data_IF_300425061207
#
_entry.id   IF_300425061207
#
_cell.length_a   1.000
_cell.length_b   1.000
_cell.length_c   1.000
_cell.angle_alpha   90.00
_cell.angle_beta   90.00
_cell.angle_gamma   90.00
#
_symmetry.space_group_name_H-M   'P 1'
#
loop_
_entity.id
_entity.type
_entity.pdbx_description
1 polymer ?
#
# COMPACT_ATOMS: atom_id res chain seq x y z
N UNK A 1 -77.09 6.08 -2.97
CA UNK A 1 -78.07 4.67 -3.68
C UNK A 1 -76.79 3.68 -3.47
N UNK A 2 -77.31 2.91 -2.82
CA UNK A 2 -76.60 1.13 -2.71
C UNK A 2 -75.39 1.33 -2.49
N UNK A 3 -74.83 -0.07 -2.12
CA UNK A 3 -75.74 -0.87 -0.82
C UNK A 3 -74.82 -1.78 -0.37
N UNK A 4 -74.57 -2.10 0.73
CA UNK A 4 -73.80 -3.00 1.62
C UNK A 4 -74.01 -4.55 0.84
N UNK A 5 -72.75 -5.33 1.10
CA UNK A 5 -72.89 -6.77 1.57
C UNK A 5 -71.61 -6.86 2.05
N UNK A 6 -71.58 -7.75 2.82
CA UNK A 6 -71.40 -8.99 4.03
C UNK A 6 -69.64 -9.34 3.88
N UNK A 7 -69.20 -9.24 4.91
CA UNK A 7 -67.37 -10.55 4.69
C UNK A 7 -67.00 -10.67 5.87
N UNK A 8 -67.31 -11.81 6.11
CA UNK A 8 -66.62 -12.87 6.88
C UNK A 8 -65.33 -12.42 7.74
N UNK A 9 -65.77 -12.76 9.43
CA UNK A 9 -64.50 -12.88 10.20
C UNK A 9 -63.83 -14.27 10.07
N UNK A 10 -62.68 -13.75 9.98
CA UNK A 10 -61.42 -14.52 10.00
C UNK A 10 -60.31 -14.45 10.51
N UNK A 11 -60.83 -15.40 11.77
CA UNK A 11 -59.76 -14.93 13.10
C UNK A 11 -58.22 -15.41 12.29
N UNK A 12 -57.68 -14.29 11.94
CA UNK A 12 -55.90 -14.35 11.91
C UNK A 12 -55.23 -14.79 13.27
N UNK A 13 -55.08 -16.09 13.59
CA UNK A 13 -54.15 -16.44 14.26
C UNK A 13 -53.11 -15.18 14.74
N UNK A 14 -53.00 -14.71 16.11
CA UNK A 14 -51.43 -13.71 16.53
C UNK A 14 -50.40 -15.28 16.69
N UNK A 15 -49.79 -15.59 15.80
CA UNK A 15 -48.50 -16.16 15.67
C UNK A 15 -47.29 -15.28 15.54
N UNK A 16 -47.05 -15.37 17.14
CA UNK A 16 -45.29 -14.80 17.67
C UNK A 16 -44.61 -15.81 16.61
N UNK A 17 -44.10 -15.36 15.73
CA UNK A 17 -42.70 -15.69 15.17
C UNK A 17 -42.15 -15.59 16.49
N UNK A 18 -41.76 -16.95 16.83
CA UNK A 18 -41.02 -17.45 17.65
C UNK A 18 -39.46 -17.04 16.86
N UNK A 19 -38.35 -16.49 16.99
CA UNK A 19 -36.60 -16.46 16.29
C UNK A 19 -36.60 -17.52 16.05
N UNK A 20 -36.65 -17.70 14.78
CA UNK A 20 -35.56 -19.11 13.52
C UNK A 20 -34.38 -18.84 14.66
N UNK A 21 -33.89 -20.42 15.16
CA UNK A 21 -32.60 -20.68 15.42
C UNK A 21 -31.43 -20.16 15.10
N UNK A 22 -30.27 -19.26 15.25
CA UNK A 22 -29.29 -18.67 14.26
C UNK A 22 -28.69 -20.39 13.37
N UNK A 23 -28.13 -20.23 12.40
CA UNK A 23 -27.74 -21.06 11.35
C UNK A 23 -26.33 -21.72 12.30
N UNK A 24 -25.93 -22.97 11.68
CA UNK A 24 -24.96 -23.36 12.40
C UNK A 24 -23.44 -22.73 12.18
N UNK A 25 -23.71 -22.07 10.81
CA UNK A 25 -22.36 -21.17 10.36
C UNK A 25 -22.63 -19.50 11.19
N UNK A 26 -23.96 -19.24 11.46
CA UNK A 26 -23.82 -18.37 12.41
C UNK A 26 -23.43 -18.22 13.67
N UNK A 27 -23.72 -19.87 14.68
CA UNK A 27 -23.37 -19.89 15.70
C UNK A 27 -21.71 -19.68 16.03
N UNK A 28 -20.81 -20.32 14.75
CA UNK A 28 -19.72 -20.85 14.65
C UNK A 28 -19.06 -19.38 14.47
N UNK A 29 -19.58 -18.78 13.54
CA UNK A 29 -19.02 -17.10 13.11
C UNK A 29 -19.09 -16.42 14.38
N UNK A 30 -19.44 -16.43 14.97
CA UNK A 30 -20.30 -15.60 16.53
C UNK A 30 -19.39 -16.29 17.64
N UNK A 31 -18.70 -17.49 17.68
CA UNK A 31 -17.70 -18.15 18.83
C UNK A 31 -16.19 -17.94 18.31
N UNK A 32 -15.96 -18.19 16.77
CA UNK A 32 -14.96 -17.70 16.87
C UNK A 32 -14.31 -15.76 16.32
N UNK A 33 -15.79 -15.18 16.09
CA UNK A 33 -15.81 -13.57 16.31
C UNK A 33 -15.19 -13.33 18.24
N UNK A 34 -15.78 -13.98 18.90
CA UNK A 34 -15.56 -13.65 20.32
C UNK A 34 -14.20 -14.39 20.60
N UNK A 35 -13.38 -14.99 20.05
CA UNK A 35 -12.12 -15.25 20.34
C UNK A 35 -11.10 -14.25 19.98
N UNK A 36 -11.37 -13.68 18.57
CA UNK A 36 -10.76 -13.08 18.40
C UNK A 36 -10.86 -11.41 18.76
N UNK A 37 -12.25 -11.23 19.45
CA UNK A 37 -12.40 -9.83 20.56
C UNK A 37 -11.36 -10.35 22.02
N UNK A 38 -11.34 -11.14 22.59
CA UNK A 38 -10.66 -11.72 23.60
C UNK A 38 -9.34 -11.66 23.39
N UNK A 39 -8.70 -11.98 22.52
CA UNK A 39 -6.88 -11.72 20.95
C UNK A 39 -6.92 -10.47 21.38
N UNK A 40 -8.23 -9.37 20.56
CA UNK A 40 -7.88 -7.98 20.31
C UNK A 40 -7.82 -7.19 21.98
N UNK A 41 -8.42 -7.70 22.61
CA UNK A 41 -8.32 -7.06 23.83
C UNK A 41 -7.21 -7.19 24.68
N UNK A 42 -6.09 -8.28 24.38
CA UNK A 42 -5.04 -8.61 24.82
C UNK A 42 -3.76 -8.14 24.49
N UNK A 43 -3.81 -7.71 23.17
CA UNK A 43 -3.15 -6.88 22.19
C UNK A 43 -3.15 -5.06 22.93
N UNK A 44 -4.27 -4.80 22.96
CA UNK A 44 -4.81 -3.73 23.71
C UNK A 44 -3.93 -3.54 24.92
N UNK A 45 -4.20 -4.53 25.80
CA UNK A 45 -3.89 -4.17 26.89
C UNK A 45 -2.31 -5.00 27.33
N UNK A 46 -1.74 -5.48 26.58
CA UNK A 46 -0.41 -6.07 26.93
C UNK A 46 -0.54 -6.81 27.60
N UNK A 47 -1.35 -8.33 27.39
CA UNK A 47 -1.46 -9.33 28.08
C UNK A 47 -1.23 -10.67 27.35
N UNK A 48 -0.10 -11.05 27.13
CA UNK A 48 0.74 -12.12 26.55
C UNK A 48 -0.30 -13.54 26.80
N UNK A 49 -0.43 -13.82 28.29
CA UNK A 49 -1.16 -14.55 28.57
C UNK A 49 -2.83 -15.36 28.59
N UNK A 50 -3.62 -13.77 28.13
CA UNK A 50 -4.62 -13.64 27.24
C UNK A 50 -4.83 -13.99 25.95
N UNK A 51 -3.71 -13.37 25.40
CA UNK A 51 -3.14 -13.05 23.60
C UNK A 51 -3.38 -14.94 23.15
N UNK A 52 -2.38 -15.56 24.19
CA UNK A 52 -1.88 -17.14 23.95
C UNK A 52 -3.50 -18.18 24.52
N UNK A 53 -4.09 -17.65 25.27
CA UNK A 53 -5.11 -18.27 25.48
C UNK A 53 -6.44 -18.62 24.75
N UNK A 54 -6.12 -17.84 23.67
CA UNK A 54 -6.78 -17.88 22.32
C UNK A 54 -6.57 -18.76 21.10
N UNK A 55 -5.15 -19.16 21.37
CA UNK A 55 -4.61 -20.12 20.74
C UNK A 55 -4.95 -21.14 20.98
N UNK A 56 -4.99 -22.24 19.55
CA UNK A 56 -4.90 -23.73 20.46
C UNK A 56 -3.56 -24.31 20.80
N UNK A 57 -3.86 -24.47 22.73
CA UNK A 57 -3.04 -25.31 23.20
C UNK A 57 -2.38 -26.53 22.69
N UNK A 58 -3.04 -27.45 21.60
CA UNK A 58 -2.06 -28.44 20.92
C UNK A 58 -1.17 -28.17 19.54
N UNK A 59 -1.42 -26.88 18.80
CA UNK A 59 -0.85 -26.54 17.75
C UNK A 59 0.40 -25.68 18.40
N UNK A 60 1.43 -26.37 18.61
CA UNK A 60 2.38 -25.97 19.64
C UNK A 60 3.86 -25.09 19.18
N UNK A 61 3.59 -25.45 17.48
CA UNK A 61 4.53 -24.66 17.07
C UNK A 61 3.89 -22.89 16.18
N UNK A 62 2.28 -23.05 16.26
CA UNK A 62 1.78 -22.05 15.54
C UNK A 62 1.80 -20.89 16.86
N UNK A 63 1.60 -21.78 18.27
CA UNK A 63 1.37 -21.11 19.15
C UNK A 63 2.88 -20.09 19.75
N UNK A 64 4.14 -21.02 19.50
CA UNK A 64 5.66 -20.75 19.63
C UNK A 64 5.57 -18.92 18.43
N UNK A 65 4.73 -19.15 17.62
CA UNK A 65 4.98 -18.28 16.41
C UNK A 65 4.24 -16.93 16.89
N UNK A 66 2.99 -17.30 17.26
CA UNK A 66 2.32 -16.34 18.27
C UNK A 66 2.86 -15.76 19.36
N UNK A 67 3.40 -16.69 20.03
CA UNK A 67 3.89 -15.48 21.25
C UNK A 67 5.16 -14.20 20.97
N UNK A 68 5.84 -14.84 19.54
CA UNK A 68 6.86 -13.89 19.03
C UNK A 68 5.84 -12.86 18.72
N UNK A 69 5.01 -13.38 17.72
CA UNK A 69 4.18 -12.11 17.21
C UNK A 69 3.69 -11.19 17.80
N UNK A 70 3.42 -11.53 19.29
CA UNK A 70 2.93 -10.52 21.00
C UNK A 70 3.93 -9.93 21.16
N UNK A 71 5.33 -10.66 21.05
CA UNK A 71 6.12 -9.76 21.40
C UNK A 71 6.83 -8.53 20.67
N UNK A 72 6.48 -8.45 19.21
CA UNK A 72 6.55 -7.66 17.96
C UNK A 72 5.68 -7.03 18.35
N UNK A 73 4.51 -7.27 18.41
CA UNK A 73 3.46 -6.02 18.60
C UNK A 73 3.23 -5.31 19.73
N UNK A 74 3.90 -5.77 20.80
CA UNK A 74 4.25 -4.77 22.37
C UNK A 74 5.21 -3.78 21.71
N UNK A 75 5.99 -3.97 20.71
CA UNK A 75 7.18 -3.12 19.95
C UNK A 75 6.78 -1.35 19.23
N UNK A 76 5.53 -2.01 18.85
CA UNK A 76 4.74 -1.26 18.25
C UNK A 76 3.73 -0.37 18.59
N UNK A 77 3.82 1.16 17.98
CA UNK A 77 2.43 2.32 18.89
C UNK A 77 1.50 2.20 18.36
N UNK A 78 1.17 0.96 18.85
CA UNK A 78 -0.51 0.57 18.63
C UNK A 78 -1.78 1.69 19.32
N UNK A 79 -2.33 1.79 18.64
CA UNK A 79 -3.61 2.65 19.35
C UNK A 79 -5.36 2.23 18.83
N UNK A 80 -5.20 1.48 18.00
CA UNK A 80 -5.88 0.60 17.19
C UNK A 80 -5.98 -0.68 17.11
N UNK A 81 -6.88 -1.70 17.05
CA UNK A 81 -6.72 -3.31 16.96
C UNK A 81 -7.53 -3.73 16.95
N UNK A 82 -8.69 -4.33 16.28
CA UNK A 82 -9.65 -5.26 16.54
C UNK A 82 -10.27 -6.17 14.95
N UNK A 83 -10.47 -7.25 15.34
CA UNK A 83 -11.17 -8.31 14.40
C UNK A 83 -12.29 -7.73 13.45
N UNK A 84 -12.83 -8.45 12.86
CA UNK A 84 -14.27 -8.79 11.99
C UNK A 84 -14.30 -9.87 11.31
N UNK A 85 -14.67 -10.95 11.83
CA UNK A 85 -15.06 -12.35 11.03
C UNK A 85 -16.12 -12.62 9.68
N UNK A 86 -15.52 -12.21 8.58
CA UNK A 86 -15.90 -12.43 7.84
C UNK A 86 -17.00 -13.89 7.71
N UNK A 87 -16.94 -14.42 6.37
CA UNK A 87 -17.92 -16.07 5.86
C UNK A 87 -16.75 -17.35 6.57
N UNK A 88 -17.20 -17.68 6.74
CA UNK A 88 -16.72 -19.25 7.48
C UNK A 88 -17.53 -20.22 7.22
N UNK A 89 -16.65 -20.99 6.85
CA UNK A 89 -16.24 -22.35 5.90
C UNK A 89 -16.17 -23.57 6.94
N UNK A 90 -16.70 -24.73 6.73
CA UNK A 90 -15.81 -25.94 7.31
C UNK A 90 -15.02 -26.28 7.03
N UNK A 91 -13.77 -26.74 7.99
CA UNK A 91 -12.25 -27.12 7.87
C UNK A 91 -12.07 -28.49 6.91
N UNK A 92 -11.51 -28.46 5.82
CA UNK A 92 -10.97 -29.75 5.38
C UNK A 92 -11.08 -31.35 6.31
N UNK A 93 -11.93 -32.12 5.78
CA UNK A 93 -11.75 -33.55 6.22
C UNK A 93 -10.64 -34.02 7.31
N UNK A 94 -10.57 -33.51 8.31
CA UNK A 94 -9.33 -34.76 9.03
C UNK A 94 -8.86 -33.74 9.96
N UNK A 95 -9.62 -32.60 10.54
CA UNK A 95 -8.60 -31.82 11.67
C UNK A 95 -9.49 -31.88 13.37
N UNK A 96 -10.42 -32.53 13.35
CA UNK A 96 -11.05 -33.00 14.66
C UNK A 96 -12.19 -31.85 14.67
N UNK A 97 -12.73 -31.36 13.85
CA UNK A 97 -13.93 -30.38 13.88
C UNK A 97 -13.61 -28.77 13.83
N UNK A 98 -13.37 -28.04 12.85
CA UNK A 98 -12.89 -26.89 12.66
C UNK A 98 -13.80 -26.08 11.89
N UNK A 99 -13.58 -24.21 11.85
CA UNK A 99 -13.87 -23.79 10.48
C UNK A 99 -12.59 -23.28 9.82
N UNK A 100 -12.73 -22.15 9.07
CA UNK A 100 -11.81 -21.65 8.15
C UNK A 100 -12.80 -19.86 7.89
N UNK A 101 -12.23 -19.06 8.30
CA UNK A 101 -12.41 -17.38 7.95
C UNK A 101 -11.22 -16.87 8.01
N UNK A 102 -12.34 -15.69 6.96
CA UNK A 102 -11.64 -14.69 6.54
C UNK A 102 -12.13 -13.38 7.36
N UNK A 103 -11.07 -13.23 7.57
CA UNK A 103 -10.63 -12.28 8.91
C UNK A 103 -10.62 -10.58 8.52
N UNK A 104 -11.09 -9.99 9.14
CA UNK A 104 -10.63 -8.37 8.66
C UNK A 104 -9.75 -7.84 9.96
N UNK A 105 -8.62 -7.64 9.99
CA UNK A 105 -8.00 -6.83 11.07
C UNK A 105 -8.25 -5.76 10.48
N UNK A 106 -8.04 -4.53 11.61
CA UNK A 106 -8.06 -3.32 11.50
C UNK A 106 -6.82 -2.82 12.30
N UNK A 107 -5.82 -2.11 12.27
CA UNK A 107 -4.91 -1.79 13.20
C UNK A 107 -4.49 -0.27 12.75
N UNK A 108 -4.07 0.87 13.90
CA UNK A 108 -3.43 2.03 13.72
C UNK A 108 -2.52 2.28 14.24
N UNK A 109 -1.39 2.73 13.98
CA UNK A 109 0.12 3.36 14.54
C UNK A 109 -0.69 4.87 15.41
N UNK A 110 0.52 5.06 16.08
CA UNK A 110 -0.26 6.05 17.12
C UNK A 110 0.87 7.55 15.94
N UNK A 111 -0.02 8.85 15.84
CA UNK A 111 0.76 9.89 14.94
C UNK A 111 1.34 9.36 13.49
N UNK A 112 1.05 8.54 13.01
CA UNK A 112 1.67 7.51 11.78
C UNK A 112 0.92 7.11 10.81
N UNK A 113 -0.44 6.85 11.72
CA UNK A 113 -1.60 6.62 10.47
C UNK A 113 -2.92 7.80 10.41
N UNK A 114 -3.03 8.12 9.66
CA UNK A 114 -4.62 8.87 9.52
C UNK A 114 -5.94 8.20 9.83
N UNK A 115 -6.24 7.28 8.77
CA UNK A 115 -7.26 6.24 9.10
C UNK A 115 -6.55 4.84 9.64
N UNK A 116 -7.01 3.84 9.97
CA UNK A 116 -6.93 2.88 10.52
C UNK A 116 -6.33 1.55 9.03
N UNK A 117 -5.20 1.17 9.00
CA UNK A 117 -5.21 -0.35 8.23
C UNK A 117 -6.43 -1.22 8.26
N UNK A 118 -6.63 -1.93 7.50
CA UNK A 118 -7.36 -2.94 7.04
C UNK A 118 -7.17 -4.05 6.15
N UNK A 119 -6.54 -5.53 6.60
CA UNK A 119 -6.22 -6.07 6.02
C UNK A 119 -6.89 -7.24 5.84
N UNK A 120 -6.60 -8.78 5.21
CA UNK A 120 -7.53 -9.96 5.27
C UNK A 120 -6.58 -10.99 5.90
N UNK A 121 -6.57 -11.22 6.80
CA UNK A 121 -6.40 -12.68 7.56
C UNK A 121 -7.18 -13.83 7.05
N UNK A 122 -6.43 -15.17 6.60
CA UNK A 122 -7.41 -16.43 6.71
C UNK A 122 -7.09 -17.10 7.78
N UNK A 123 -7.91 -17.34 8.79
CA UNK A 123 -7.78 -18.20 9.87
C UNK A 123 -8.23 -19.15 10.31
N UNK A 124 -7.92 -20.68 10.29
CA UNK A 124 -7.99 -21.70 10.76
C UNK A 124 -8.55 -21.63 12.72
N UNK A 125 -9.58 -22.33 12.86
CA UNK A 125 -9.83 -21.88 14.14
C UNK A 125 -10.47 -23.90 14.44
N UNK A 126 -10.18 -24.51 15.34
CA UNK A 126 -10.57 -25.82 16.05
C UNK A 126 -11.22 -25.65 17.04
N UNK A 127 -12.24 -26.24 17.74
CA UNK A 127 -13.16 -26.54 18.95
C UNK A 127 -12.36 -27.64 19.43
N UNK A 128 -12.03 -27.74 21.19
CA UNK A 128 -11.78 -28.62 22.10
C UNK A 128 -12.46 -28.51 23.03
N UNK A 129 -13.29 -29.17 23.60
CA UNK A 129 -13.75 -29.42 24.88
C UNK A 129 -15.17 -28.21 24.85
N UNK A 130 -16.02 -28.03 23.71
CA UNK A 130 -17.12 -26.72 23.69
C UNK A 130 -15.73 -25.08 23.69
N UNK A 131 -14.91 -25.51 23.25
CA UNK A 131 -14.06 -23.96 23.28
C UNK A 131 -13.03 -23.90 21.92
N UNK A 132 -13.66 -23.02 21.44
CA UNK A 132 -12.71 -22.47 19.63
C UNK A 132 -11.45 -21.65 20.08
N UNK A 133 -10.49 -22.10 19.12
CA UNK A 133 -9.28 -21.44 19.59
C UNK A 133 -8.73 -21.28 17.98
N UNK A 134 -7.76 -20.01 17.55
CA UNK A 134 -7.41 -20.04 16.29
C UNK A 134 -6.08 -21.02 16.49
N UNK A 135 -5.92 -22.42 15.51
CA UNK A 135 -5.50 -22.96 15.29
C UNK A 135 -4.45 -23.09 14.26
N UNK A 136 -4.28 -22.26 12.95
CA UNK A 136 -3.44 -21.82 12.80
C UNK A 136 -3.49 -20.74 11.09
N UNK A 137 -2.66 -20.09 10.70
CA UNK A 137 -3.15 -19.24 9.38
C UNK A 137 -2.76 -19.19 8.24
N UNK A 138 -3.98 -19.87 7.54
CA UNK A 138 -3.96 -20.31 5.89
C UNK A 138 -3.01 -19.37 4.94
N UNK A 139 -2.74 -20.35 3.62
CA UNK A 139 -2.24 -19.97 2.65
C UNK A 139 -3.18 -18.80 1.89
N UNK A 140 -2.42 -17.78 1.44
CA UNK A 140 -3.69 -16.27 0.84
C UNK A 140 -3.50 -15.80 1.99
N UNK A 141 -2.98 -15.71 3.09
CA UNK A 141 -3.26 -14.64 4.33
C UNK A 141 -2.46 -13.64 3.68
N UNK A 142 -3.12 -11.99 4.43
CA UNK A 142 -1.94 -11.15 3.92
C UNK A 142 -1.41 -11.03 5.07
N UNK A 143 -0.05 -11.60 4.89
CA UNK A 143 0.75 -11.59 5.84
C UNK A 143 1.46 -10.30 6.54
N UNK A 144 1.91 -9.92 7.54
CA UNK A 144 2.27 -8.20 8.51
C UNK A 144 3.67 -8.66 8.91
N UNK A 145 4.26 -7.55 8.73
CA UNK A 145 5.44 -7.14 9.24
C UNK A 145 6.21 -7.65 10.18
N UNK A 146 5.17 -8.03 11.39
CA UNK A 146 5.53 -8.47 12.75
C UNK A 146 5.60 -10.13 13.05
N UNK A 147 4.84 -10.57 11.87
CA UNK A 147 4.88 -12.00 11.57
C UNK A 147 6.31 -12.61 10.65
N UNK A 148 6.97 -12.11 9.97
CA UNK A 148 8.22 -11.80 9.42
C UNK A 148 9.89 -12.15 9.84
N UNK A 149 10.06 -12.18 11.51
CA UNK A 149 11.28 -12.11 12.27
C UNK A 149 10.93 -11.47 13.18
N UNK A 150 11.78 -11.04 14.47
CA UNK A 150 11.84 -10.01 14.94
C UNK A 150 12.31 -8.76 15.06
N UNK A 151 10.73 -8.06 15.55
CA UNK A 151 10.90 -6.58 14.71
C UNK A 151 11.72 -5.23 15.98
N UNK A 152 12.33 -4.56 15.02
CA UNK A 152 13.06 -3.63 15.02
C UNK A 152 11.96 -2.27 15.27
N UNK A 153 11.92 -1.31 15.61
CA UNK A 153 11.42 -0.16 15.63
C UNK A 153 12.04 1.37 16.02
N UNK A 154 12.52 2.00 14.73
CA UNK A 154 12.93 3.20 14.93
C UNK A 154 11.95 4.16 14.64
N UNK A 155 12.42 5.57 15.37
CA UNK A 155 11.26 6.70 15.55
C UNK A 155 12.04 8.05 15.00
N UNK A 156 11.97 8.12 13.72
CA UNK A 156 12.93 9.49 13.24
C UNK A 156 11.61 10.87 13.86
N UNK A 157 12.75 11.89 13.56
CA UNK A 157 11.06 13.05 13.59
C UNK A 157 10.22 13.11 12.52
N UNK A 158 10.01 12.63 11.46
CA UNK A 158 9.05 12.74 10.63
C UNK A 158 9.27 11.36 10.13
N UNK A 159 9.33 10.16 10.47
CA UNK A 159 9.13 8.82 9.94
C UNK A 159 9.06 8.20 11.24
N UNK A 160 8.25 6.76 10.91
CA UNK A 160 8.41 5.55 11.58
C UNK A 160 8.94 4.32 10.63
N UNK A 161 10.18 3.46 11.20
CA UNK A 161 11.00 2.63 10.14
C UNK A 161 10.68 1.28 11.36
N UNK A 162 9.86 0.46 10.24
CA UNK A 162 9.82 -0.81 11.19
C UNK A 162 10.69 -1.88 10.32
N UNK A 163 11.22 -2.89 10.93
CA UNK A 163 11.80 -3.88 10.56
C UNK A 163 12.05 -4.66 11.02
N UNK A 164 12.17 -5.74 10.22
CA UNK A 164 12.39 -7.64 10.69
C UNK A 164 13.43 -8.17 10.69
N UNK A 165 13.78 -8.73 11.01
CA UNK A 165 15.33 -8.96 11.30
C UNK A 165 16.38 -8.50 11.08
N UNK A 166 16.30 -6.65 11.07
CA UNK A 166 17.15 -5.75 10.42
C UNK A 166 18.19 -4.83 11.86
N UNK A 167 18.85 -4.96 11.41
CA UNK A 167 20.09 -4.21 12.52
C UNK A 167 19.53 -2.49 13.03
N UNK A 168 19.64 -2.22 14.08
CA UNK A 168 18.55 -0.82 14.93
C UNK A 168 19.58 0.12 13.99
N UNK A 169 21.42 0.10 13.64
CA UNK A 169 21.82 0.94 12.65
C UNK A 169 21.13 1.25 11.55
N UNK A 170 21.35 0.31 10.92
CA UNK A 170 20.34 0.20 9.59
C UNK A 170 18.96 0.96 9.75
N UNK A 171 18.13 0.75 10.44
CA UNK A 171 16.94 1.54 10.42
C UNK A 171 16.98 3.13 11.27
N UNK A 172 18.29 2.97 11.81
CA UNK A 172 18.42 4.54 12.17
C UNK A 172 19.10 5.24 11.00
N UNK A 173 19.52 4.70 9.86
CA UNK A 173 20.08 5.38 8.66
C UNK A 173 18.93 5.54 7.80
N UNK A 174 17.82 4.44 7.76
CA UNK A 174 16.89 4.72 7.02
C UNK A 174 15.75 5.70 7.05
N UNK A 175 15.57 5.75 8.83
CA UNK A 175 15.28 6.84 9.39
C UNK A 175 15.21 8.29 8.94
N UNK A 176 16.85 8.65 8.73
CA UNK A 176 17.13 9.56 8.72
C UNK A 176 17.03 10.36 7.49
N UNK A 177 17.18 9.39 6.57
CA UNK A 177 16.68 9.29 4.68
C UNK A 177 15.82 9.71 4.29
N UNK A 178 14.34 9.04 5.02
CA UNK A 178 12.92 8.94 5.61
C UNK A 178 12.74 10.73 5.73
N UNK A 179 13.19 10.85 6.84
CA UNK A 179 12.95 12.10 7.64
C UNK A 179 13.66 13.08 6.17
N UNK A 180 14.50 13.57 5.94
CA UNK A 180 15.08 14.03 5.10
C UNK A 180 13.94 14.25 3.45
N UNK A 181 13.81 12.91 3.49
CA UNK A 181 12.70 13.03 2.28
C UNK A 181 11.50 13.70 2.33
N UNK A 182 10.68 13.81 3.38
CA UNK A 182 9.86 14.26 4.08
C UNK A 182 10.40 15.55 4.03
N UNK A 183 11.54 16.19 4.37
CA UNK A 183 11.78 17.89 4.01
C UNK A 183 11.84 18.18 2.88
N UNK A 184 12.15 17.37 1.60
CA UNK A 184 12.88 17.48 -0.09
C UNK A 184 10.91 17.63 -0.52
N UNK A 185 10.25 16.79 0.00
CA UNK A 185 8.73 16.88 -0.72
C UNK A 185 7.91 17.79 -0.14
N UNK A 186 8.41 18.12 1.04
CA UNK A 186 8.08 19.65 1.58
C UNK A 186 7.99 20.72 1.23
N UNK A 187 9.00 20.94 0.30
CA UNK A 187 9.82 22.06 -0.14
C UNK A 187 9.18 22.73 -1.33
N UNK A 188 8.86 21.12 -2.23
CA UNK A 188 8.22 21.51 -3.60
C UNK A 188 6.38 20.75 -3.92
N UNK A 189 6.27 19.98 -2.69
CA UNK A 189 4.63 19.80 -2.85
C UNK A 189 4.08 20.77 -2.60
N UNK A 190 2.99 21.44 -3.24
CA UNK A 190 2.11 22.56 -2.96
C UNK A 190 0.86 22.06 -2.17
N UNK A 191 0.52 21.04 -1.91
CA UNK A 191 -0.84 20.84 -1.34
C UNK A 191 -0.29 20.35 0.16
N UNK A 192 -0.96 20.11 1.27
CA UNK A 192 -1.30 19.66 2.38
C UNK A 192 -1.43 17.73 2.54
N UNK A 193 -0.41 17.38 2.94
CA UNK A 193 -0.30 16.18 3.08
C UNK A 193 0.23 15.46 4.69
N UNK A 194 0.10 14.24 4.93
CA UNK A 194 0.77 14.03 6.29
C UNK A 194 1.76 14.73 6.79
N UNK A 195 2.90 15.06 6.06
CA UNK A 195 4.33 15.37 6.90
C UNK A 195 4.76 14.30 7.25
N UNK A 196 4.40 13.00 7.35
CA UNK A 196 4.81 12.00 8.04
C UNK A 196 5.20 10.51 7.42
N UNK A 197 5.65 9.91 6.93
CA UNK A 197 6.09 8.42 6.30
C UNK A 197 6.09 7.30 7.14
N UNK A 198 5.42 5.89 7.26
CA UNK A 198 6.26 4.55 7.75
C UNK A 198 6.26 3.97 6.31
N UNK A 199 7.58 3.60 7.39
CA UNK A 199 8.75 2.83 6.22
C UNK A 199 8.75 1.19 6.86
N UNK A 200 9.03 0.38 6.26
CA UNK A 200 9.03 -1.28 6.46
C UNK A 200 9.68 -1.32 5.60
N UNK A 201 11.18 -2.29 6.25
CA UNK A 201 12.04 -3.01 5.63
C UNK A 201 11.80 -4.57 6.29
N UNK A 202 11.59 -5.10 5.30
CA UNK A 202 11.44 -6.88 5.18
C UNK A 202 12.67 -7.61 5.48
N UNK A 203 12.62 -8.69 5.71
CA UNK A 203 14.09 -9.37 5.88
C UNK A 203 15.01 -9.96 4.22
N UNK A 204 13.96 -9.87 3.66
CA UNK A 204 14.04 -10.29 2.14
C UNK A 204 13.03 -9.93 1.42
N UNK A 205 13.68 -9.99 0.22
CA UNK A 205 12.36 -9.61 -1.57
C UNK A 205 11.39 -10.76 -1.07
N UNK A 206 11.49 -11.90 -0.50
CA UNK A 206 10.44 -12.74 -0.44
C UNK A 206 9.60 -12.38 0.52
N UNK A 207 9.91 -11.96 1.56
CA UNK A 207 9.33 -11.19 2.83
C UNK A 207 8.34 -10.04 2.27
N UNK A 208 8.80 -9.16 1.41
CA UNK A 208 8.01 -8.06 1.12
C UNK A 208 7.38 -8.44 -0.30
N UNK A 209 7.26 -9.75 -0.67
CA UNK A 209 6.79 -9.94 -1.88
C UNK A 209 5.46 -10.69 -0.68
N UNK A 210 5.47 -11.15 -0.05
CA UNK A 210 4.36 -11.35 1.03
C UNK A 210 3.47 -10.34 1.96
N UNK A 211 4.35 -9.39 2.14
CA UNK A 211 3.21 -8.21 2.53
C UNK A 211 2.64 -7.12 1.49
N UNK A 212 2.87 -7.45 -0.07
CA UNK A 212 2.65 -6.51 -1.03
C UNK A 212 1.39 -8.05 -1.61
N UNK A 213 1.15 -8.74 -1.07
CA UNK A 213 0.12 -9.75 -1.62
C UNK A 213 0.74 -10.39 -3.39
N UNK A 214 2.10 -9.89 -3.86
CA UNK A 214 2.36 -9.63 -5.02
C UNK A 214 3.70 -11.28 -5.22
N UNK A 215 3.87 -11.98 -6.15
CA UNK A 215 4.93 -12.57 -6.68
C UNK A 215 6.63 -11.92 -6.70
N UNK A 216 7.58 -13.16 -6.17
CA UNK A 216 8.57 -11.79 -5.61
C UNK A 216 9.11 -11.12 -7.13
N UNK A 217 9.07 -12.18 -8.09
CA UNK A 217 9.72 -11.48 -9.56
C UNK A 217 8.96 -10.14 -10.07
N UNK A 218 7.65 -9.85 -9.22
CA UNK A 218 7.11 -8.55 -9.60
C UNK A 218 8.11 -7.25 -9.08
N UNK A 219 8.76 -7.19 -8.10
CA UNK A 219 9.91 -6.74 -7.08
C UNK A 219 10.95 -6.55 -7.35
N UNK A 220 11.65 -7.69 -8.15
CA UNK A 220 13.02 -7.80 -8.80
C UNK A 220 13.55 -6.34 -9.53
N UNK A 221 14.43 -6.33 -8.40
CA UNK A 221 15.41 -4.82 -9.00
C UNK A 221 14.48 -3.22 -8.72
N UNK A 222 13.49 -3.12 -8.28
CA UNK A 222 12.49 -2.75 -7.26
C UNK A 222 13.04 -2.34 -6.13
N UNK A 223 13.53 -0.86 -5.67
CA UNK A 223 13.86 -0.70 -4.56
C UNK A 223 13.51 -0.30 -3.16
N UNK A 224 11.84 -0.06 -3.58
CA UNK A 224 10.72 0.58 -2.63
C UNK A 224 9.62 0.16 -3.16
N UNK A 225 8.65 0.58 -2.58
CA UNK A 225 6.96 0.69 -3.20
C UNK A 225 6.51 1.08 -2.08
N UNK A 226 5.83 2.26 -2.78
CA UNK A 226 4.54 2.71 -1.61
C UNK A 226 3.40 2.31 -1.85
N UNK A 227 2.45 1.28 -0.65
CA UNK A 227 1.15 1.11 -0.92
C UNK A 227 0.38 1.69 -0.19
N UNK A 228 -1.18 1.59 -0.36
CA UNK A 228 -1.72 2.68 0.12
C UNK A 228 -3.67 1.84 0.18
N UNK A 229 -4.58 2.21 0.73
CA UNK A 229 -5.41 1.08 0.88
C UNK A 229 -6.49 2.39 0.10
N UNK A 230 -6.46 2.36 -1.37
CA UNK A 230 -7.32 2.75 -1.99
C UNK A 230 -8.57 1.93 -2.21
N UNK A 231 -9.48 2.24 -1.29
CA UNK A 231 -10.75 1.51 -0.93
C UNK A 231 -11.61 2.91 -0.92
N UNK A 232 -12.89 2.36 -2.06
CA UNK A 232 -13.95 3.34 -2.29
C UNK A 232 -14.54 4.68 -1.46
N UNK A 233 -13.96 5.62 -1.57
CA UNK A 233 -14.17 7.12 -0.62
C UNK A 233 -13.27 7.10 0.52
N UNK A 234 -12.40 7.21 0.87
CA UNK A 234 -12.04 6.98 2.57
C UNK A 234 -11.06 8.29 1.87
N UNK A 235 -10.60 9.58 2.39
CA UNK A 235 -9.95 10.41 2.61
C UNK A 235 -9.13 10.10 3.31
N UNK A 236 -8.46 8.97 3.72
CA UNK A 236 -7.62 8.73 4.99
C UNK A 236 -6.73 7.75 4.78
N UNK A 237 -4.89 8.01 4.28
CA UNK A 237 -4.22 7.67 4.57
C UNK A 237 -3.12 7.23 5.36
N UNK A 238 -2.75 5.41 5.38
CA UNK A 238 -2.02 4.73 6.01
C UNK A 238 -1.39 3.92 5.28
N UNK A 239 -0.52 4.84 4.12
CA UNK A 239 0.49 4.64 3.24
C UNK A 239 1.56 3.87 3.79
N UNK A 240 1.96 2.96 3.38
CA UNK A 240 3.63 2.32 4.04
C UNK A 240 4.36 2.57 2.56
N UNK A 241 5.85 3.29 2.96
CA UNK A 241 6.96 2.72 2.25
C UNK A 241 7.84 1.12 2.31
N UNK A 242 7.28 0.42 1.07
CA UNK A 242 8.22 -0.95 1.74
C UNK A 242 9.24 -1.29 1.10
N UNK A 243 10.51 -0.88 1.62
CA UNK A 243 11.56 -1.09 0.94
C UNK A 243 12.41 -2.97 0.49
N UNK A 244 12.64 -2.87 -0.38
CA UNK A 244 13.16 -4.32 -1.24
C UNK A 244 14.69 -3.83 -0.35
N UNK A 245 15.10 -5.31 0.31
CA UNK A 245 16.37 -4.95 1.23
C UNK A 245 17.40 -5.41 0.06
N UNK A 246 17.23 -6.44 -0.83
CA UNK A 246 18.26 -6.20 -1.74
C UNK A 246 18.62 -5.04 -2.73
N UNK A 247 17.48 -4.76 -3.64
CA UNK A 247 17.73 -3.71 -4.40
C UNK A 247 17.99 -2.40 -3.39
N UNK A 248 17.55 -2.12 -2.72
CA UNK A 248 17.89 -0.89 -1.99
C UNK A 248 19.05 -0.65 -1.18
N UNK A 249 19.85 -1.80 -0.80
CA UNK A 249 21.35 -2.21 -0.61
C UNK A 249 21.96 -2.12 -1.14
N UNK A 250 22.00 -2.10 -2.44
CA UNK A 250 22.83 -2.37 -3.96
C UNK A 250 23.16 -0.71 -4.33
N UNK A 251 21.95 -0.23 -3.94
CA UNK A 251 21.83 1.55 -3.85
C UNK A 251 22.90 2.56 -3.47
N UNK A 252 23.79 3.63 -4.18
CA UNK A 252 24.70 4.23 -3.91
C UNK A 252 23.57 4.98 -2.02
N UNK A 253 24.31 5.62 -1.60
CA UNK A 253 23.29 6.25 -0.51
C UNK A 253 23.03 7.88 -1.01
N UNK A 254 23.25 7.81 -2.10
CA UNK A 254 22.50 9.50 -3.19
C UNK A 254 21.28 8.46 -3.84
N UNK A 255 21.46 7.16 -4.16
CA UNK A 255 20.36 6.41 -4.87
C UNK A 255 19.19 5.99 -4.04
N UNK A 256 19.69 5.50 -2.94
CA UNK A 256 19.23 5.89 -1.81
C UNK A 256 17.95 6.80 -1.06
N UNK A 257 18.36 8.13 -1.31
CA UNK A 257 17.93 8.93 -0.71
C UNK A 257 17.12 9.54 -1.98
N UNK A 258 17.46 9.06 -3.40
CA UNK A 258 16.00 9.60 -4.68
C UNK A 258 14.86 8.49 -4.41
N UNK A 259 15.27 7.66 -4.10
CA UNK A 259 14.29 6.39 -4.06
C UNK A 259 13.44 6.85 -2.74
N UNK A 260 14.01 7.22 -1.43
CA UNK A 260 12.75 7.45 -0.40
C UNK A 260 12.37 8.27 -0.74
N UNK A 261 12.75 9.53 -1.33
CA UNK A 261 11.83 10.90 -1.53
C UNK A 261 11.19 10.54 -3.03
N UNK A 262 11.46 9.82 -3.89
CA UNK A 262 10.45 9.19 -4.86
C UNK A 262 9.11 8.84 -3.90
N UNK A 263 9.47 7.69 -3.27
CA UNK A 263 7.91 7.20 -2.48
C UNK A 263 7.33 8.48 -1.93
N UNK A 264 8.45 9.23 -0.60
CA UNK A 264 7.40 10.22 -0.27
C UNK A 264 6.93 10.98 -1.02
N UNK A 265 6.57 11.44 -2.47
CA UNK A 265 5.97 12.39 -3.30
C UNK A 265 4.89 11.42 -3.53
N UNK A 266 4.26 10.21 -3.57
CA UNK A 266 3.65 9.34 -3.57
C UNK A 266 2.62 8.94 -2.60
N UNK A 267 3.28 9.06 -1.53
CA UNK A 267 2.90 9.91 -0.26
C UNK A 267 2.15 10.95 -0.30
N UNK A 268 2.26 12.03 -0.31
CA UNK A 268 2.23 13.28 -0.17
C UNK A 268 1.31 13.11 -1.28
N UNK A 269 1.38 12.79 -2.62
CA UNK A 269 0.44 12.64 -4.23
C UNK A 269 -0.88 12.18 -3.86
N UNK A 270 -1.16 11.13 -3.13
CA UNK A 270 -1.98 10.07 -3.40
C UNK A 270 -3.40 10.59 -3.21
N UNK A 271 -4.16 11.38 -2.12
CA UNK A 271 -5.38 12.31 -2.53
C UNK A 271 -5.18 13.00 -3.86
N UNK A 272 -4.25 13.49 -4.76
CA UNK A 272 -4.81 14.52 -5.62
C UNK A 272 -4.37 13.55 -7.00
N UNK A 273 -4.70 12.18 -7.35
CA UNK A 273 -4.34 11.29 -8.07
C UNK A 273 -5.92 10.67 -8.50
N UNK A 274 -6.13 10.19 -9.36
CA UNK A 274 -7.06 9.71 -10.25
C UNK A 274 -7.26 8.89 -11.47
N UNK A 275 -8.06 8.02 -11.49
CA UNK A 275 -7.79 7.45 -13.24
C UNK A 275 -7.19 7.96 -14.48
N UNK A 276 -7.84 9.00 -14.42
CA UNK A 276 -7.00 10.30 -15.42
C UNK A 276 -5.61 10.69 -14.95
N UNK A 277 -5.02 10.64 -14.06
CA UNK A 277 -3.67 10.87 -13.85
C UNK A 277 -2.86 9.62 -14.81
N UNK A 278 -2.08 9.73 -15.90
CA UNK A 278 -1.17 9.12 -16.21
C UNK A 278 0.17 8.57 -15.92
N UNK A 279 0.44 7.84 -15.92
CA UNK A 279 1.99 7.15 -14.42
C UNK A 279 3.17 7.68 -15.25
N UNK A 280 3.43 8.21 -16.56
CA UNK A 280 4.19 9.06 -16.87
C UNK A 280 4.93 9.91 -16.07
N UNK A 281 3.49 10.74 -16.15
CA UNK A 281 3.33 11.86 -14.56
C UNK A 281 3.82 11.68 -13.59
N UNK A 282 2.78 10.58 -13.28
CA UNK A 282 3.17 9.90 -11.72
C UNK A 282 4.47 9.64 -11.38
N UNK A 283 4.77 9.24 -12.31
CA UNK A 283 6.52 8.34 -11.76
C UNK A 283 7.03 9.85 -12.08
N UNK A 284 7.65 10.41 -13.46
CA UNK A 284 7.89 11.19 -13.93
C UNK A 284 8.24 12.77 -12.65
N UNK A 285 6.66 13.00 -12.12
CA UNK A 285 7.22 14.08 -10.56
C UNK A 285 7.65 13.51 -9.51
N UNK A 286 7.45 12.30 -9.08
CA UNK A 286 8.27 11.95 -8.07
C UNK A 286 9.77 11.85 -8.35
N UNK A 287 10.02 11.44 -9.90
CA UNK A 287 11.70 11.31 -10.07
C UNK A 287 12.13 12.56 -9.78
N UNK A 288 11.18 13.69 -10.80
CA UNK A 288 11.66 14.58 -10.64
C UNK A 288 11.87 15.50 -9.42
N UNK A 289 11.08 14.85 -8.53
CA UNK A 289 11.37 15.55 -7.19
C UNK A 289 12.74 14.98 -6.20
N UNK A 290 12.55 13.61 -6.79
CA UNK A 290 14.06 12.89 -6.10
C UNK A 290 15.50 13.17 -6.71
N UNK A 291 15.60 13.27 -7.66
CA UNK A 291 16.74 13.85 -8.03
C UNK A 291 16.97 15.24 -8.73
N UNK A 292 16.36 16.19 -7.48
CA UNK A 292 16.04 17.36 -7.85
C UNK A 292 16.98 17.97 -6.46
N UNK A 293 17.41 17.04 -5.55
CA UNK A 293 18.43 17.80 -4.68
C UNK A 293 19.90 17.01 -5.12
N UNK A 294 19.94 16.67 -6.38
CA UNK A 294 21.33 15.78 -6.77
C UNK A 294 21.65 16.53 -7.88
N UNK A 295 23.16 16.82 -7.64
CA UNK A 295 23.60 17.25 -8.89
C UNK A 295 23.63 16.69 -10.14
N UNK A 296 23.24 15.46 -10.50
CA UNK A 296 23.21 14.31 -11.48
C UNK A 296 22.48 15.08 -12.90
N UNK A 297 23.48 15.07 -13.72
CA UNK A 297 22.72 15.38 -14.68
C UNK A 297 21.75 14.42 -15.54
N UNK A 298 21.01 14.65 -17.10
CA UNK A 298 20.56 13.96 -17.62
C UNK A 298 20.96 12.48 -18.30
N UNK A 299 22.35 12.98 -18.61
CA UNK A 299 23.41 11.94 -19.10
C UNK A 299 23.74 10.78 -18.55
N UNK A 300 24.04 11.62 -16.61
CA UNK A 300 23.67 10.43 -15.38
C UNK A 300 22.87 9.25 -15.10
N UNK A 301 22.02 10.46 -15.24
CA UNK A 301 20.79 9.90 -14.55
C UNK A 301 19.42 8.82 -15.45
N UNK A 302 19.82 9.16 -16.68
CA UNK A 302 18.93 8.61 -17.89
C UNK A 302 19.69 7.76 -18.98
N UNK A 303 20.36 6.44 -18.16
CA UNK A 303 21.00 5.88 -18.95
C UNK A 303 20.63 4.96 -19.76
N UNK A 304 19.22 4.64 -19.67
CA UNK A 304 18.44 3.67 -20.66
C UNK A 304 18.56 4.20 -21.61
N UNK A 305 17.99 6.01 -21.88
CA UNK A 305 17.49 6.68 -22.59
C UNK A 305 19.08 7.39 -23.44
N UNK A 306 19.94 7.00 -23.04
CA UNK A 306 21.77 7.37 -23.76
C UNK A 306 21.80 5.83 -24.50
N UNK A 307 21.64 4.99 -23.75
CA UNK A 307 21.64 3.74 -24.81
C UNK A 307 20.83 3.53 -25.99
N UNK A 308 19.56 4.02 -25.27
CA UNK A 308 18.30 3.86 -26.70
C UNK A 308 18.95 5.20 -27.99
N UNK A 309 19.69 6.07 -27.40
CA UNK A 309 20.65 7.69 -28.28
C UNK A 309 21.44 6.90 -29.54
N UNK A 310 22.40 6.04 -28.78
CA UNK A 310 23.47 5.37 -28.98
C UNK A 310 23.49 4.58 -30.13
N UNK A 311 22.22 3.57 -29.86
CA UNK A 311 21.54 2.59 -30.44
C UNK A 311 20.45 3.24 -31.71
N UNK A 312 20.15 4.66 -31.75
CA UNK A 312 19.45 5.32 -32.77
C UNK A 312 18.03 4.65 -32.56
N UNK A 313 17.35 4.06 -31.01
CA UNK A 313 16.39 3.79 -31.18
C UNK A 313 15.51 4.65 -29.55
N UNK A 314 15.83 6.08 -29.74
CA UNK A 314 14.86 6.79 -28.80
C UNK A 314 13.55 6.69 -28.81
N UNK A 315 12.68 6.92 -27.45
CA UNK A 315 11.23 6.69 -27.88
C UNK A 315 10.69 7.84 -28.88
N UNK A 316 9.67 7.63 -29.29
CA UNK A 316 8.59 8.36 -30.67
C UNK A 316 7.31 9.04 -30.12
N UNK A 317 7.00 8.55 -28.22
CA UNK A 317 5.74 8.52 -27.63
C UNK A 317 6.13 8.65 -26.68
N UNK A 318 5.13 9.25 -25.97
CA UNK A 318 5.39 8.85 -23.90
C UNK A 318 5.02 7.77 -23.80
N UNK A 319 5.49 7.19 -22.64
CA UNK A 319 5.05 5.91 -21.93
C UNK A 319 3.82 5.92 -21.47
N UNK A 320 3.29 5.00 -21.91
CA UNK A 320 1.97 4.77 -21.55
C UNK A 320 1.72 4.08 -20.25
N UNK A 321 0.37 3.47 -19.53
CA UNK A 321 0.31 3.03 -18.11
C UNK A 321 0.93 1.63 -18.60
N UNK A 322 0.85 1.19 -19.66
CA UNK A 322 1.30 -0.41 -19.77
C UNK A 322 3.18 -0.55 -19.62
N UNK A 323 3.54 0.76 -19.84
CA UNK A 323 4.87 0.82 -19.42
C UNK A 323 5.99 0.71 -18.17
N UNK A 324 5.03 0.95 -17.24
CA UNK A 324 5.15 0.81 -15.88
C UNK A 324 4.78 -0.26 -15.40
N UNK A 325 4.33 -1.20 -16.25
CA UNK A 325 4.00 -2.70 -15.40
C UNK A 325 4.76 -3.49 -14.88
N UNK A 326 4.80 -3.69 -13.68
CA UNK A 326 6.04 -5.35 -13.41
C UNK A 326 5.92 -6.19 -13.70
N UNK A 327 7.31 -6.66 -13.77
CA UNK A 327 7.46 -7.68 -14.69
C UNK A 327 7.78 -8.09 -16.25
N UNK A 328 8.30 -6.56 -16.85
CA UNK A 328 8.12 -6.42 -17.97
C UNK A 328 10.05 -6.41 -17.60
N UNK A 329 10.30 -6.37 -18.62
CA UNK A 329 12.04 -5.84 -18.82
C UNK A 329 12.58 -4.69 -18.16
N UNK A 330 13.52 -4.64 -17.63
CA UNK A 330 14.33 -4.06 -16.81
C UNK A 330 14.40 -2.87 -17.32
N UNK A 331 15.10 -2.83 -18.75
CA UNK A 331 15.80 -2.04 -19.73
C UNK A 331 14.37 -1.40 -19.62
N UNK A 332 13.50 -1.83 -20.58
CA UNK A 332 12.22 -1.35 -20.86
C UNK A 332 11.36 -0.23 -20.11
N UNK A 333 11.77 -0.82 -18.99
CA UNK A 333 10.39 -0.27 -17.49
C UNK A 333 11.85 0.69 -16.99
N UNK A 334 13.00 0.92 -16.96
CA UNK A 334 14.30 1.80 -16.52
C UNK A 334 13.81 3.12 -17.57
N UNK A 335 13.71 2.66 -19.29
CA UNK A 335 13.34 3.48 -20.22
C UNK A 335 12.39 4.50 -20.23
N UNK A 336 10.96 4.04 -19.39
CA UNK A 336 9.66 4.34 -18.99
C UNK A 336 9.74 5.76 -17.93
N UNK A 337 10.37 4.95 -16.69
CA UNK A 337 10.92 6.26 -15.82
C UNK A 337 11.74 7.31 -16.18
N UNK A 338 12.65 7.14 -17.12
CA UNK A 338 13.65 8.04 -17.67
C UNK A 338 12.94 9.04 -18.74
N UNK A 339 12.04 8.67 -19.16
CA UNK A 339 11.31 8.92 -20.32
C UNK A 339 10.28 10.42 -19.62
N UNK A 340 8.96 9.75 -18.30
CA UNK A 340 8.46 10.21 -17.71
C UNK A 340 9.06 11.58 -17.03
N UNK A 341 10.13 10.89 -16.18
CA UNK A 341 11.41 12.23 -15.56
C UNK A 341 11.57 13.28 -16.37
N UNK A 342 11.78 13.00 -17.75
CA UNK A 342 11.95 13.82 -18.52
C UNK A 342 11.41 14.77 -19.23
N UNK A 343 9.94 14.09 -19.20
CA UNK A 343 8.75 14.83 -19.30
C UNK A 343 8.58 16.00 -18.30
N UNK A 344 8.50 15.63 -16.92
CA UNK A 344 8.20 16.79 -16.07
C UNK A 344 9.57 17.77 -16.12
N UNK A 345 10.58 17.02 -16.49
CA UNK A 345 12.25 18.57 -16.17
C UNK A 345 11.77 19.31 -17.67
N UNK A 346 11.20 18.85 -18.65
CA UNK A 346 11.05 19.25 -20.02
C UNK A 346 9.76 20.59 -19.42
N UNK A 347 8.57 20.23 -18.65
CA UNK A 347 7.31 21.17 -17.91
C UNK A 347 8.25 22.11 -17.15
N UNK A 348 9.19 21.48 -16.45
CA UNK A 348 9.66 22.69 -15.22
C UNK A 348 10.88 23.50 -16.13
N UNK A 349 11.48 23.06 -16.97
CA UNK A 349 12.06 24.10 -17.40
C UNK A 349 11.80 25.13 -18.43
N UNK A 350 10.84 24.52 -18.64
CA UNK A 350 10.29 25.55 -20.01
C UNK A 350 9.07 26.35 -19.91
N UNK A 351 8.28 25.75 -18.40
CA UNK A 351 7.00 26.57 -18.21
C UNK A 351 7.02 27.24 -16.18
N UNK A 352 8.30 26.38 -15.88
CA UNK A 352 8.30 26.29 -14.71
C UNK A 352 7.33 25.27 -13.91
N UNK A 353 8.03 25.14 -12.39
CA UNK A 353 7.98 24.39 -11.62
C UNK A 353 5.65 24.39 -11.36
N UNK A 354 6.10 25.48 -10.84
CA UNK A 354 4.15 25.80 -10.54
C UNK A 354 2.78 25.05 -11.64
N UNK A 355 4.23 25.23 -13.21
CA UNK A 355 3.13 24.74 -14.23
C UNK A 355 2.80 22.90 -14.36
N UNK A 356 4.21 22.45 -13.93
CA UNK A 356 4.67 21.04 -13.69
C UNK A 356 3.27 20.83 -12.78
N UNK A 357 3.21 21.03 -11.57
CA UNK A 357 2.59 21.12 -10.37
C UNK A 357 0.56 21.09 -10.84
N UNK A 358 0.77 22.21 -11.68
CA UNK A 358 -0.51 22.93 -11.83
C UNK A 358 -1.47 21.24 -12.88
N UNK A 359 -0.77 21.33 -13.70
CA UNK A 359 -0.91 19.96 -14.41
C UNK A 359 -1.26 18.64 -13.59
N UNK A 360 -0.20 18.60 -13.02
CA UNK A 360 -0.56 16.85 -11.78
C UNK A 360 -1.46 17.36 -11.19
N UNK A 361 -2.26 18.16 -11.06
CA UNK A 361 -3.25 19.08 -9.59
C UNK A 361 -4.58 18.59 -10.44
N UNK A 362 -4.35 19.01 -11.64
CA UNK A 362 -5.30 19.10 -12.99
C UNK A 362 -6.20 17.30 -13.22
N UNK A 363 -5.06 16.85 -13.64
CA UNK A 363 -5.23 15.62 -13.67
C UNK A 363 -5.79 14.57 -12.53
N UNK A 364 -5.23 14.88 -11.70
CA UNK A 364 -5.75 14.10 -10.40
C UNK A 364 -7.29 14.44 -9.73
N UNK A 365 -7.68 15.43 -10.59
CA UNK A 365 -9.26 15.74 -9.97
C UNK A 365 -9.87 15.84 -10.87
N UNK A 366 -9.50 15.29 -12.05
CA UNK A 366 -10.15 15.23 -12.97
C UNK A 366 -11.45 13.89 -13.05
N UNK A 367 -12.75 14.23 -13.54
CA UNK A 367 -13.55 13.10 -13.80
C UNK A 367 -14.11 12.96 -15.00
N UNK A 368 -12.92 12.52 -15.82
CA UNK A 368 -13.21 12.06 -17.45
C UNK A 368 -11.97 11.40 -17.97
N UNK A 369 -11.44 10.42 -19.07
CA UNK A 369 -11.11 9.47 -19.60
C UNK A 369 -9.83 10.49 -19.55
N UNK A 370 -8.66 10.14 -19.31
CA UNK A 370 -7.69 10.02 -19.04
C UNK A 370 -6.81 10.93 -20.37
N UNK A 371 -7.48 10.28 -21.60
CA UNK A 371 -7.00 11.10 -23.19
C UNK A 371 -7.66 12.48 -22.80
N UNK A 372 -9.11 12.58 -22.52
CA UNK A 372 -9.71 13.53 -22.80
C UNK A 372 -9.27 14.82 -21.44
N UNK A 373 -8.86 14.06 -20.37
CA UNK A 373 -8.72 15.44 -19.66
C UNK A 373 -6.67 15.54 -19.50
N UNK A 374 -6.33 15.03 -20.32
CA UNK A 374 -4.57 14.84 -20.69
C UNK A 374 -4.76 15.78 -22.03
N UNK A 375 -5.65 15.89 -22.47
CA UNK A 375 -5.63 16.92 -23.76
C UNK A 375 -6.47 18.53 -23.49
N UNK A 376 -7.28 18.54 -22.25
CA UNK A 376 -7.93 19.18 -21.74
C UNK A 376 -6.15 20.00 -20.38
N UNK A 377 -6.08 19.77 -20.42
CA UNK A 377 -4.89 19.88 -18.97
C UNK A 377 -3.88 20.41 -19.36
N UNK A 378 -2.94 19.86 -20.61
CA UNK A 378 -1.93 19.78 -21.15
C UNK A 378 -1.98 21.73 -22.18
N UNK A 379 -3.47 21.74 -22.61
CA UNK A 379 -3.83 23.02 -23.53
C UNK A 379 -4.27 23.89 -22.24
N UNK A 380 -4.27 23.49 -21.17
CA UNK A 380 -4.83 24.84 -20.05
C UNK A 380 -3.50 25.38 -19.59
N UNK A 381 -2.49 24.49 -18.92
CA UNK A 381 -1.43 24.61 -18.54
C UNK A 381 -0.12 24.97 -19.57
N UNK A 382 0.07 24.28 -20.20
CA UNK A 382 0.88 24.31 -21.26
C UNK A 382 0.55 25.07 -22.81
N UNK A 383 -0.53 25.01 -23.09
CA UNK A 383 -0.78 25.73 -23.96
C UNK A 383 -1.03 24.57 -25.27
N UNK A 384 -0.47 23.62 -25.21
CA UNK A 384 0.00 23.01 -26.49
C UNK A 384 -1.04 21.43 -26.41
N UNK A 385 -1.14 20.68 -27.38
CA UNK A 385 -1.85 19.56 -27.70
C UNK A 385 -0.99 18.62 -27.56
N UNK A 386 -1.40 17.30 -26.62
CA UNK A 386 -0.58 16.03 -26.37
C UNK A 386 0.53 16.01 -27.78
N UNK A 387 0.43 16.05 -29.28
CA UNK A 387 1.05 15.62 -30.29
C UNK A 387 2.58 16.84 -29.60
N UNK A 388 1.83 17.95 -29.80
CA UNK A 388 2.85 18.62 -29.98
C UNK A 388 3.55 18.86 -28.96
N UNK A 389 3.02 18.71 -27.79
CA UNK A 389 3.91 18.60 -26.75
C UNK A 389 4.79 17.03 -26.71
N UNK A 390 4.37 16.26 -27.51
CA UNK A 390 5.34 14.89 -27.68
C UNK A 390 6.44 15.16 -28.53
N UNK A 391 5.94 15.82 -29.98
CA UNK A 391 7.42 16.55 -30.48
C UNK A 391 8.42 17.03 -30.23
N UNK A 392 8.10 18.41 -28.71
CA UNK A 392 8.61 18.69 -28.10
C UNK A 392 9.69 18.18 -27.28
N UNK A 393 9.00 17.14 -26.60
CA UNK A 393 9.67 15.95 -25.90
C UNK A 393 11.06 15.43 -26.38
N UNK A 394 10.29 15.03 -27.59
CA UNK A 394 11.54 14.25 -28.19
C UNK A 394 12.53 15.14 -28.69
N UNK A 395 12.47 16.07 -28.43
CA UNK A 395 13.62 17.18 -29.22
C UNK A 395 14.28 17.60 -27.84
N UNK A 396 13.75 17.29 -26.89
CA UNK A 396 14.35 17.80 -25.42
C UNK A 396 15.30 16.50 -25.01
N UNK A 397 14.66 15.47 -25.18
CA UNK A 397 15.41 13.91 -24.81
C UNK A 397 16.17 13.78 -25.62
N UNK A 398 16.04 14.05 -26.96
CA UNK A 398 17.66 13.89 -28.06
C UNK A 398 18.75 15.09 -27.20
N UNK A 399 18.11 15.79 -26.91
CA UNK A 399 19.48 17.33 -26.53
C UNK A 399 19.92 17.04 -24.86
N UNK A 400 19.16 16.43 -24.56
CA UNK A 400 19.75 16.17 -22.74
C UNK A 400 20.08 14.72 -23.00
N UNK A 401 20.36 14.16 -23.70
CA UNK A 401 20.78 12.33 -23.69
C UNK A 401 21.72 12.26 -24.94
N UNK A 402 22.04 13.27 -25.74
CA UNK A 402 23.36 13.21 -26.63
C UNK A 402 24.21 14.04 -26.24
#
# INVERSE_FOLDING_TARGET
MSAALAGVVLAGVSGCGAGAEPSRESRERAAVQRVLERQADAVRDGKESQYLAAVDPRAESYREEQRQVFGNLRRLPLTQWSYRVGDVRPAAAGDGGGVQADVRLRYKLRDDDHAPVSVTERLAFTERGGKWYVSDELPGSDRQLWEQGEITVVRGKKSLVLGADRSREELDDLARKADTAVAQVDEEWPRSWPHRVVVESPSSLRDMARLLDAPSTSYEGIAAVTTGEAGEHTNASADRIVVNPEAYGDLSGEGQQVVLTHETVHVASRTHTSGATPLWLSEGLADWIGYGATDRTPKEAAAELVRAADAGKLPRELPTDRDFRFGRDPEELGRAYESGWLACRLIADEWGKDKLLGLYLRLGSAQKSQDAAVDEAMESELGLSPQEFTERWRSYVRKEVS
#
